data_IF_578220239437
#
_entry.id   IF_578220239437
#
_cell.length_a   1.000
_cell.length_b   1.000
_cell.length_c   1.000
_cell.angle_alpha   90.00
_cell.angle_beta   90.00
_cell.angle_gamma   90.00
#
_symmetry.space_group_name_H-M   'P 1'
#
loop_
_entity.id
_entity.type
_entity.pdbx_description
1 polymer ?
#
# COMPACT_ATOMS: atom_id res chain seq x y z
N UNK A 1 7.12 0.49 -4.07
CA UNK A 1 5.85 1.45 -3.74
C UNK A 1 6.18 3.08 -3.03
N UNK A 2 6.57 3.21 -1.73
CA UNK A 2 7.28 4.01 -0.94
C UNK A 2 7.51 5.27 -1.72
N UNK A 3 9.22 5.23 -2.29
CA UNK A 3 9.38 6.32 -3.66
C UNK A 3 8.33 7.47 -4.21
N UNK A 4 7.65 5.89 -4.60
CA UNK A 4 6.57 6.74 -6.01
C UNK A 4 5.27 7.10 -4.92
N UNK A 5 4.96 6.96 -3.85
CA UNK A 5 4.16 7.43 -3.16
C UNK A 5 4.42 8.77 -2.49
N UNK A 6 5.48 8.55 -1.71
CA UNK A 6 6.07 9.83 -1.59
C UNK A 6 5.93 10.73 -2.69
N UNK A 7 6.38 10.68 -4.21
CA UNK A 7 6.52 11.58 -5.28
C UNK A 7 4.88 12.41 -5.32
N UNK A 8 4.02 11.34 -4.77
CA UNK A 8 2.22 11.57 -5.38
C UNK A 8 1.67 12.13 -3.36
N UNK A 9 3.16 12.75 -2.49
CA UNK A 9 2.26 13.81 -1.49
C UNK A 9 2.03 13.12 -0.52
N UNK A 10 2.67 11.48 -0.37
CA UNK A 10 3.02 10.68 1.12
C UNK A 10 3.91 10.94 1.53
N UNK A 11 3.86 11.95 2.43
CA UNK A 11 5.66 11.97 3.56
C UNK A 11 5.35 11.02 4.19
N UNK A 12 6.65 10.23 4.56
CA UNK A 12 7.30 9.37 5.81
C UNK A 12 6.69 9.15 6.88
N UNK A 13 6.32 10.72 7.70
CA UNK A 13 5.70 10.84 8.68
C UNK A 13 4.57 9.82 8.87
N UNK A 14 3.59 9.43 7.46
CA UNK A 14 2.24 9.04 8.09
C UNK A 14 2.68 7.22 7.49
N UNK A 15 1.99 6.48 7.56
CA UNK A 15 1.80 4.79 7.45
C UNK A 15 1.36 5.01 5.99
N UNK A 16 2.28 4.67 5.37
CA UNK A 16 1.97 3.91 3.46
C UNK A 16 0.96 2.97 3.58
N UNK A 17 1.49 1.76 4.27
CA UNK A 17 0.37 0.30 5.22
C UNK A 17 -0.88 0.89 4.81
N UNK A 18 -1.59 2.02 5.72
CA UNK A 18 -2.65 2.63 6.41
C UNK A 18 -3.21 3.27 4.51
N UNK A 19 -3.03 3.08 3.49
CA UNK A 19 -2.89 4.09 2.45
C UNK A 19 -3.94 3.14 1.62
N UNK A 20 -3.99 1.76 2.17
CA UNK A 20 -4.60 0.93 1.77
C UNK A 20 -5.90 0.64 1.78
N UNK A 21 -6.47 1.16 2.83
CA UNK A 21 -7.80 1.68 3.44
C UNK A 21 -8.23 3.11 3.34
N UNK A 22 -7.54 3.85 3.40
CA UNK A 22 -7.00 5.64 3.47
C UNK A 22 -7.66 6.05 1.87
N UNK A 23 -6.77 5.64 0.84
CA UNK A 23 -6.24 6.06 -0.36
C UNK A 23 -6.29 4.82 -1.50
N UNK A 24 -6.95 3.57 -1.51
CA UNK A 24 -6.91 3.32 -2.39
C UNK A 24 -6.86 2.91 -3.95
N UNK A 25 -7.72 4.04 -3.82
CA UNK A 25 -6.76 4.80 -5.76
C UNK A 25 -5.98 4.74 -5.84
N UNK A 26 -5.44 5.97 -4.98
CA UNK A 26 -3.92 6.25 -4.68
C UNK A 26 -2.93 5.06 -5.16
N UNK A 27 -2.85 4.07 -4.34
CA UNK A 27 -2.19 2.66 -4.06
C UNK A 27 -2.58 2.04 -5.38
N UNK A 28 -3.45 1.71 -5.86
CA UNK A 28 -4.38 1.13 -7.10
C UNK A 28 -3.31 1.64 -8.41
N UNK A 29 -3.50 2.73 -8.76
CA UNK A 29 -2.77 3.79 -9.44
C UNK A 29 -1.30 3.42 -9.82
N UNK A 30 -0.14 3.63 -8.14
CA UNK A 30 0.78 3.13 -8.39
C UNK A 30 1.02 1.72 -8.71
N UNK A 31 0.46 0.96 -8.60
CA UNK A 31 0.30 -0.61 -8.77
C UNK A 31 0.26 -0.24 -10.29
N UNK A 32 -0.65 -0.07 -11.05
CA UNK A 32 -0.72 0.19 -12.49
C UNK A 32 0.38 0.75 -13.38
N UNK A 33 0.70 2.17 -12.70
CA UNK A 33 1.82 2.52 -13.20
C UNK A 33 3.09 1.12 -13.09
N UNK A 34 3.12 0.56 -12.35
CA UNK A 34 4.74 -0.46 -12.27
C UNK A 34 3.71 -1.30 -13.60
N UNK A 35 2.98 -1.84 -13.47
CA UNK A 35 2.27 -3.00 -14.81
C UNK A 35 2.68 -2.04 -15.95
N UNK A 36 2.05 -0.83 -16.25
CA UNK A 36 2.29 -0.32 -17.29
C UNK A 36 3.60 0.09 -17.78
N UNK A 37 4.79 -0.11 -16.98
CA UNK A 37 6.02 0.10 -17.24
C UNK A 37 6.46 -1.44 -17.21
N UNK A 38 5.75 -2.51 -17.99
CA UNK A 38 6.51 -3.29 -17.66
C UNK A 38 6.86 -4.60 -16.96
N UNK A 39 6.28 -4.31 -15.48
CA UNK A 39 6.43 -4.92 -14.43
C UNK A 39 5.86 -6.76 -14.65
N UNK A 40 6.48 -7.70 -14.70
CA UNK A 40 5.71 -8.96 -14.52
C UNK A 40 5.22 -9.29 -12.85
N UNK A 41 5.95 -8.60 -12.44
CA UNK A 41 5.45 -9.32 -11.33
C UNK A 41 5.57 -7.72 -9.83
N UNK A 42 4.53 -7.56 -9.29
CA UNK A 42 3.98 -6.89 -8.52
C UNK A 42 4.11 -6.68 -6.87
N UNK A 43 4.73 -6.53 -5.73
CA UNK A 43 4.47 -6.82 -4.42
C UNK A 43 2.78 -5.80 -4.12
N UNK A 44 2.75 -6.73 -2.75
CA UNK A 44 1.21 -5.64 -2.20
C UNK A 44 2.19 -4.48 -1.20
N UNK A 45 1.05 -4.05 -1.64
CA UNK A 45 1.61 -1.98 -0.44
C UNK A 45 1.48 -2.74 1.15
N UNK A 46 2.43 -3.63 1.62
CA UNK A 46 2.31 -4.13 3.10
C UNK A 46 3.59 -4.03 3.28
N UNK A 47 4.33 -3.58 3.33
CA UNK A 47 5.89 -3.96 3.31
C UNK A 47 6.09 -3.59 5.45
N UNK A 48 5.52 -2.79 6.04
CA UNK A 48 5.27 -2.44 7.08
C UNK A 48 4.09 -3.09 7.97
N UNK A 49 2.89 -3.21 7.06
CA UNK A 49 1.49 -3.93 7.75
C UNK A 49 1.62 -5.40 8.39
N UNK A 50 2.57 -5.04 9.71
CA UNK A 50 2.49 -6.16 11.02
C UNK A 50 1.94 -5.10 12.10
N UNK A 51 1.79 -6.00 13.29
CA UNK A 51 0.76 -5.19 14.28
C UNK A 51 1.95 -4.77 14.90
N UNK A 52 3.30 -4.46 14.99
CA UNK A 52 4.31 -3.89 15.92
C UNK A 52 4.53 -2.20 15.56
N UNK A 53 4.75 -2.31 14.01
CA UNK A 53 4.49 -1.15 13.06
C UNK A 53 3.38 -0.38 12.99
N UNK A 54 2.32 -1.05 12.88
CA UNK A 54 0.93 -0.59 12.66
C UNK A 54 0.53 0.54 14.16
N UNK A 55 0.96 -0.61 15.24
CA UNK A 55 0.98 0.26 16.62
C UNK A 55 1.54 1.55 16.95
N UNK A 56 2.59 1.53 16.64
CA UNK A 56 3.24 3.12 16.63
C UNK A 56 2.47 3.94 15.85
N UNK A 57 1.50 3.61 14.81
CA UNK A 57 0.79 4.34 14.27
C UNK A 57 -0.99 4.78 15.24
N UNK A 58 -1.08 3.72 15.96
CA UNK A 58 -2.42 3.70 16.82
C UNK A 58 -3.43 3.02 15.66
N UNK A 59 -2.46 2.09 14.56
CA UNK A 59 -3.25 0.93 13.78
C UNK A 59 -3.32 -0.53 13.63
N UNK A 60 -2.76 -0.85 15.10
CA UNK A 60 -2.65 -2.24 15.00
C UNK A 60 -3.76 -3.32 15.36
N UNK A 61 -5.14 -3.01 15.53
CA UNK A 61 -6.36 -3.68 14.76
C UNK A 61 -7.06 -3.31 13.95
N UNK A 62 -6.57 -2.49 13.08
CA UNK A 62 -6.58 -2.98 11.77
C UNK A 62 -5.89 -3.56 10.50
N UNK A 63 -4.63 -4.23 11.16
CA UNK A 63 -3.44 -5.03 10.82
C UNK A 63 -4.41 -5.91 9.98
N UNK A 64 -5.54 -6.22 10.15
CA UNK A 64 -5.93 -7.22 9.14
C UNK A 64 -6.79 -6.71 8.20
N UNK A 65 -7.60 -5.83 8.09
CA UNK A 65 -8.15 -5.22 6.93
C UNK A 65 -7.53 -4.46 5.99
N UNK A 66 -5.86 -3.91 6.74
CA UNK A 66 -4.83 -3.40 5.70
C UNK A 66 -4.31 -4.54 5.01
N UNK A 67 -4.12 -5.25 5.09
CA UNK A 67 -3.31 -6.52 4.62
C UNK A 67 -4.26 -7.46 3.38
N UNK A 68 -5.23 -7.16 3.90
CA UNK A 68 -6.40 -8.29 2.80
C UNK A 68 -6.65 -6.76 1.90
N UNK A 69 -7.35 -5.53 2.15
CA UNK A 69 -7.25 -4.72 0.96
C UNK A 69 -6.03 -3.90 0.36
N UNK A 70 -4.77 -4.23 0.79
CA UNK A 70 -3.55 -4.60 0.29
C UNK A 70 -2.95 -5.31 -1.05
N UNK A 71 -3.85 -6.65 -0.39
CA UNK A 71 -3.62 -7.61 -1.43
C UNK A 71 -4.75 -8.05 -2.61
N UNK A 72 -6.28 -7.35 -2.08
CA UNK A 72 -6.98 -6.97 -3.09
C UNK A 72 -6.36 -5.99 -4.29
N UNK A 73 -6.32 -4.64 -3.54
CA UNK A 73 -5.87 -3.56 -4.25
C UNK A 73 -4.48 -4.38 -5.37
N UNK A 74 -3.55 -4.82 -5.31
CA UNK A 74 -2.25 -5.67 -5.65
C UNK A 74 -2.92 -6.94 -6.70
N UNK A 75 -3.74 -7.36 -6.85
CA UNK A 75 -4.33 -8.55 -7.28
C UNK A 75 -5.28 -7.78 -8.43
N UNK A 76 -6.26 -6.76 -8.40
CA UNK A 76 -6.54 -6.32 -9.26
C UNK A 76 -6.13 -5.52 -10.30
N UNK A 77 -4.71 -4.84 -9.71
CA UNK A 77 -3.51 -4.12 -10.76
C UNK A 77 -2.92 -5.30 -11.45
N UNK A 78 -2.90 -6.29 -11.58
CA UNK A 78 -2.64 -7.60 -12.12
C UNK A 78 -2.97 -8.04 -13.03
N UNK A 79 -4.09 -8.47 -12.82
CA UNK A 79 -5.00 -9.33 -13.99
C UNK A 79 -5.38 -10.11 -12.97
#
# INVERSE_FOLDING_TARGET
MGTMLYAKGVFINKSFDALNITQPDLVGRVHQEYVWAGADIIETNTFGANRIKLGSFGLADKLYAINEQGARIARQAAG
#
